data_IF_474660105246
#
_entry.id   IF_474660105246
#
_cell.length_a   1.000
_cell.length_b   1.000
_cell.length_c   1.000
_cell.angle_alpha   90.00
_cell.angle_beta   90.00
_cell.angle_gamma   90.00
#
_symmetry.space_group_name_H-M   'P 1'
#
loop_
_entity.id
_entity.type
_entity.pdbx_description
1 polymer ?
#
# COMPACT_ATOMS: atom_id res chain seq x y z
N UNK A 1 13.85 -20.49 8.69
CA UNK A 1 13.33 -19.93 7.38
C UNK A 1 14.03 -19.50 6.95
N UNK A 2 14.15 -19.73 5.37
CA UNK A 2 14.80 -19.03 4.18
C UNK A 2 14.65 -17.25 4.30
N UNK A 3 15.95 -16.97 3.70
CA UNK A 3 15.34 -15.42 3.21
C UNK A 3 14.41 -14.55 2.66
N UNK A 4 13.90 -15.65 1.65
CA UNK A 4 12.62 -15.94 0.83
C UNK A 4 11.75 -15.71 1.29
N UNK A 5 11.51 -17.04 2.40
CA UNK A 5 10.29 -16.94 3.04
C UNK A 5 10.59 -16.01 4.22
N UNK A 6 11.04 -15.36 5.14
CA UNK A 6 11.21 -14.61 5.81
C UNK A 6 10.85 -13.07 5.35
N UNK A 7 10.94 -12.73 3.72
CA UNK A 7 10.86 -11.99 2.85
C UNK A 7 9.06 -12.09 2.55
N UNK A 8 8.75 -12.87 2.41
CA UNK A 8 7.51 -12.82 1.59
C UNK A 8 6.03 -12.89 2.93
N UNK A 9 7.00 -13.00 4.58
CA UNK A 9 6.16 -13.33 5.38
C UNK A 9 5.87 -11.92 5.98
N UNK A 10 6.96 -11.27 5.67
CA UNK A 10 7.06 -9.55 5.90
C UNK A 10 6.29 -8.63 5.08
N UNK A 11 6.75 -9.02 3.97
CA UNK A 11 5.28 -8.77 2.91
C UNK A 11 3.77 -8.76 2.80
N UNK A 12 3.28 -9.78 3.63
CA UNK A 12 2.01 -10.47 4.09
C UNK A 12 1.67 -9.72 5.30
N UNK A 13 2.56 -9.74 6.02
CA UNK A 13 1.99 -8.30 7.12
C UNK A 13 2.04 -7.22 6.94
N UNK A 14 2.76 -6.16 5.94
CA UNK A 14 2.34 -5.14 5.30
C UNK A 14 1.29 -4.92 4.81
N UNK A 15 1.22 -6.39 3.83
CA UNK A 15 -0.31 -5.86 2.73
C UNK A 15 -1.37 -6.06 4.15
N UNK A 16 -1.40 -7.27 4.76
CA UNK A 16 -2.42 -6.90 5.96
C UNK A 16 -2.63 -5.58 6.65
N UNK A 17 -1.61 -5.13 7.61
CA UNK A 17 -1.49 -3.72 7.99
C UNK A 17 -2.37 -2.40 6.96
N UNK A 18 -2.00 -2.50 5.58
CA UNK A 18 -2.56 -1.84 4.44
C UNK A 18 -3.94 -2.24 4.26
N UNK A 19 -4.47 -3.43 4.49
CA UNK A 19 -6.16 -3.64 4.26
C UNK A 19 -7.14 -3.16 5.60
N UNK A 20 -6.00 -3.37 6.99
CA UNK A 20 -6.86 -2.61 8.01
C UNK A 20 -6.99 -1.50 8.17
N UNK A 21 -5.86 -0.52 7.53
CA UNK A 21 -5.67 0.80 6.55
C UNK A 21 -6.90 1.54 6.36
N UNK A 22 -7.40 0.68 5.39
CA UNK A 22 -8.56 0.98 4.25
C UNK A 22 -9.79 1.02 4.95
N UNK A 23 -9.42 -0.54 5.65
CA UNK A 23 -10.87 -0.86 6.35
C UNK A 23 -11.50 0.39 6.69
N UNK A 24 -10.93 0.67 8.06
CA UNK A 24 -10.85 2.12 8.50
C UNK A 24 -11.29 3.70 7.77
N UNK A 25 -11.16 3.62 6.55
CA UNK A 25 -10.89 4.67 5.71
C UNK A 25 -12.02 4.34 4.51
N UNK A 26 -13.64 4.52 4.85
CA UNK A 26 -14.30 4.09 3.27
C UNK A 26 -14.17 5.13 2.00
N UNK A 27 -13.40 6.40 2.33
CA UNK A 27 -13.10 7.06 1.13
C UNK A 27 -11.75 6.88 0.33
N UNK A 28 -11.03 5.75 1.16
CA UNK A 28 -9.68 5.57 0.90
C UNK A 28 -8.66 6.02 1.20
N UNK A 29 -7.25 6.25 -0.02
CA UNK A 29 -6.17 6.91 0.62
C UNK A 29 -5.48 7.04 -0.89
N UNK A 30 -4.66 7.92 -1.31
CA UNK A 30 -3.55 7.73 -1.73
C UNK A 30 -2.49 7.63 -1.46
N UNK A 31 -1.65 7.03 -2.37
CA UNK A 31 -0.27 6.11 -1.81
C UNK A 31 0.56 6.96 -1.03
N UNK A 32 1.02 8.56 -1.06
CA UNK A 32 1.74 9.03 0.05
C UNK A 32 0.67 9.21 1.19
N UNK A 33 -0.52 9.18 1.49
CA UNK A 33 -1.17 8.66 2.54
C UNK A 33 -0.76 7.68 3.78
N UNK A 34 -1.01 6.55 2.37
CA UNK A 34 -0.47 5.46 2.96
C UNK A 34 1.03 4.96 3.04
N UNK A 35 1.65 5.28 2.62
CA UNK A 35 3.08 5.30 3.17
C UNK A 35 3.45 6.25 4.20
N UNK A 36 2.94 7.14 4.29
CA UNK A 36 3.34 8.40 5.36
C UNK A 36 2.62 7.56 7.00
N UNK A 37 1.69 7.27 7.07
CA UNK A 37 1.06 7.14 8.03
C UNK A 37 0.93 5.41 8.52
N UNK A 38 1.55 4.70 7.57
CA UNK A 38 1.94 3.38 8.37
C UNK A 38 3.96 3.35 8.45
N UNK A 39 4.20 4.41 8.20
CA UNK A 39 5.95 4.17 8.28
C UNK A 39 6.28 3.60 6.95
N UNK A 40 6.10 4.05 5.79
CA UNK A 40 6.37 3.09 4.88
C UNK A 40 7.11 3.98 3.61
N UNK A 41 7.43 5.91 4.49
CA UNK A 41 7.67 6.43 3.23
C UNK A 41 8.98 6.17 3.23
N UNK A 42 9.60 6.58 1.37
CA UNK A 42 10.75 6.22 1.44
C UNK A 42 11.95 6.99 1.38
N UNK A 43 12.85 7.09 2.61
CA UNK A 43 14.04 7.84 2.95
C UNK A 43 14.79 7.94 2.22
N UNK A 44 14.86 7.56 0.57
CA UNK A 44 15.76 7.72 -0.53
C UNK A 44 15.94 9.25 -0.97
N UNK A 45 16.90 9.80 -0.67
CA UNK A 45 16.89 11.00 -1.26
C UNK A 45 16.43 11.57 -2.51
N UNK A 46 15.87 12.64 -2.77
CA UNK A 46 14.81 12.77 -4.23
C UNK A 46 13.48 12.97 -3.78
N UNK A 47 13.30 13.33 -5.21
CA UNK A 47 11.73 13.12 -5.24
C UNK A 47 11.27 11.57 -5.73
N UNK A 48 11.50 10.73 -5.19
CA UNK A 48 11.22 9.21 -5.22
C UNK A 48 9.47 8.81 -4.74
N UNK A 49 9.12 8.27 -5.85
CA UNK A 49 7.88 7.63 -5.34
C UNK A 49 7.92 6.07 -4.18
N UNK A 50 6.76 6.39 -3.44
CA UNK A 50 6.62 5.78 -2.26
C UNK A 50 6.79 4.11 -3.41
N UNK A 51 7.59 3.50 -3.91
CA UNK A 51 7.67 2.36 -4.58
C UNK A 51 7.56 1.17 -3.87
N UNK A 52 8.27 0.93 -2.70
CA UNK A 52 7.48 -0.29 -1.93
C UNK A 52 5.80 -0.42 -1.70
N UNK A 53 5.54 1.03 -1.37
CA UNK A 53 3.44 0.90 -1.00
C UNK A 53 2.99 0.58 -2.24
N UNK A 54 3.18 1.12 -3.57
CA UNK A 54 3.21 0.36 -4.85
C UNK A 54 3.22 -0.61 -5.13
N UNK A 55 4.26 -1.19 -4.63
CA UNK A 55 4.78 -2.91 -4.96
C UNK A 55 3.67 -4.07 -3.93
N UNK A 56 3.45 -3.12 -3.06
CA UNK A 56 2.23 -3.95 -2.10
C UNK A 56 0.89 -3.65 -2.12
N UNK A 57 0.69 -2.47 -2.76
CA UNK A 57 -0.58 -2.35 -3.74
C UNK A 57 -1.12 -2.65 -4.62
N UNK A 58 0.29 -3.23 -5.86
CA UNK A 58 -0.37 -3.86 -6.84
C UNK A 58 -0.30 -5.17 -5.96
N UNK A 59 0.08 -5.72 -5.77
CA UNK A 59 -0.02 -7.27 -5.00
C UNK A 59 -1.91 -7.56 -4.50
N UNK A 60 -2.27 -5.95 -3.69
CA UNK A 60 -3.62 -6.35 -2.91
C UNK A 60 -4.50 -6.05 -4.23
N UNK A 61 -4.40 -5.65 -5.84
CA UNK A 61 -5.19 -5.11 -6.87
C UNK A 61 -5.24 -6.32 -7.49
N UNK A 62 -4.27 -7.24 -7.72
CA UNK A 62 -3.83 -8.65 -8.57
C UNK A 62 -4.94 -9.39 -7.46
N UNK A 63 -5.14 -9.24 -6.40
CA UNK A 63 -6.03 -9.97 -6.01
C UNK A 63 -7.35 -9.81 -5.33
N UNK A 64 -7.75 -8.53 -6.47
CA UNK A 64 -9.25 -8.45 -6.04
C UNK A 64 -9.34 -7.49 -4.68
N UNK A 65 -8.55 -7.22 -3.62
CA UNK A 65 -8.49 -6.54 -2.50
C UNK A 65 -8.63 -5.50 -2.21
N UNK A 66 -7.93 -4.74 -3.37
CA UNK A 66 -8.05 -2.78 -3.45
C UNK A 66 -8.43 -2.71 -5.08
N UNK A 67 -9.36 -1.73 -4.76
CA UNK A 67 -9.39 -1.39 -6.38
C UNK A 67 -8.85 0.54 -6.11
N UNK A 68 -8.09 0.78 -7.14
CA UNK A 68 -7.90 2.37 -7.62
C UNK A 68 -9.19 3.32 -8.06
N UNK A 69 -9.34 4.12 -7.53
CA UNK A 69 -10.38 5.19 -7.80
C UNK A 69 -9.33 6.36 -8.89
N UNK A 70 -10.16 7.29 -9.74
CA UNK A 70 -10.38 8.57 -10.02
C UNK A 70 -10.74 9.41 -9.48
N UNK A 71 -11.13 10.13 -8.71
CA UNK A 71 -11.77 11.32 -7.74
C UNK A 71 -11.29 12.54 -7.87
N UNK A 72 -11.70 13.51 -8.52
CA UNK A 72 -10.92 14.94 -8.51
C UNK A 72 -9.09 15.22 -8.94
N UNK A 73 -8.78 13.89 -9.57
CA UNK A 73 -7.36 14.27 -9.95
C UNK A 73 -6.51 13.21 -8.67
N UNK A 74 -7.10 13.13 -7.37
CA UNK A 74 -6.47 12.06 -6.70
C UNK A 74 -6.96 10.73 -7.19
N UNK A 75 -6.06 9.40 -6.69
CA UNK A 75 -6.21 8.55 -6.78
C UNK A 75 -5.95 7.37 -5.58
N UNK A 76 -7.21 7.89 -5.18
CA UNK A 76 -7.18 6.45 -3.77
C UNK A 76 -7.27 5.45 -4.18
N UNK A 77 -6.70 4.50 -2.88
CA UNK A 77 -6.92 3.18 -3.26
C UNK A 77 -8.41 2.96 -2.00
N UNK A 78 -8.93 1.47 -2.26
CA UNK A 78 -9.95 1.42 -1.58
C UNK A 78 -10.20 -0.02 -1.85
N UNK A 79 -10.42 -0.84 -0.36
CA UNK A 79 -11.11 -2.14 -0.24
C UNK A 79 -12.24 -2.61 -1.54
N UNK A 80 -12.14 -3.06 -2.09
CA UNK A 80 -13.19 -3.70 -2.56
C UNK A 80 -14.38 -4.46 -1.88
#
# INVERSE_FOLDING_TARGET
MKPSEKAAKARADLEDAILEYLKARPEGAINNQIARDLGLESDFAGRQKNYLTYSLLGGLITRGLVKRENVGGKKPFKIV
#
